data_IF_549539393893
#
_entry.id   IF_549539393893
#
_cell.length_a   1.000
_cell.length_b   1.000
_cell.length_c   1.000
_cell.angle_alpha   90.00
_cell.angle_beta   90.00
_cell.angle_gamma   90.00
#
_symmetry.space_group_name_H-M   'P 1'
#
loop_
_entity.id
_entity.type
_entity.pdbx_description
1 polymer ?
#
# COMPACT_ATOMS: atom_id res chain seq x y z
N UNK A 1 -1.55 6.06 -28.90
CA UNK A 1 -0.42 5.30 -29.27
C UNK A 1 1.38 5.93 -28.19
N UNK A 2 1.60 6.93 -28.65
CA UNK A 2 2.57 7.26 -27.30
C UNK A 2 2.68 7.92 -26.47
N UNK A 3 0.81 8.43 -26.70
CA UNK A 3 0.10 9.35 -25.36
C UNK A 3 -0.04 8.22 -24.61
N UNK A 4 -0.67 6.94 -25.17
CA UNK A 4 -1.52 6.01 -24.02
C UNK A 4 -0.61 5.65 -23.04
N UNK A 5 0.84 5.02 -23.61
CA UNK A 5 1.78 4.31 -22.99
C UNK A 5 2.45 5.44 -21.87
N UNK A 6 2.62 6.36 -21.98
CA UNK A 6 3.22 7.71 -21.19
C UNK A 6 2.27 7.88 -20.37
N UNK A 7 0.98 8.05 -20.79
CA UNK A 7 0.01 7.82 -19.49
C UNK A 7 -0.15 6.73 -18.53
N UNK A 8 0.27 5.44 -19.23
CA UNK A 8 -0.04 4.06 -18.36
C UNK A 8 1.57 4.04 -17.50
N UNK A 9 2.22 4.78 -18.22
CA UNK A 9 3.72 4.57 -16.67
C UNK A 9 3.21 5.28 -15.88
N UNK A 10 3.05 6.73 -16.47
CA UNK A 10 2.56 7.54 -14.88
C UNK A 10 1.68 7.08 -13.97
N UNK A 11 0.72 6.55 -14.64
CA UNK A 11 -0.27 5.84 -13.67
C UNK A 11 0.24 4.82 -12.47
N UNK A 12 1.44 4.34 -13.47
CA UNK A 12 1.75 3.19 -12.64
C UNK A 12 3.01 3.75 -11.37
N UNK A 13 3.80 4.53 -12.04
CA UNK A 13 4.25 5.21 -11.02
C UNK A 13 3.74 6.21 -9.45
N UNK A 14 2.45 6.44 -10.15
CA UNK A 14 1.44 7.15 -9.08
C UNK A 14 0.82 6.08 -8.22
N UNK A 15 0.72 4.82 -8.45
CA UNK A 15 0.47 3.68 -7.80
C UNK A 15 1.70 2.98 -7.39
N UNK A 16 2.58 3.35 -7.49
CA UNK A 16 3.67 2.98 -6.23
C UNK A 16 4.12 3.90 -5.45
N UNK A 17 3.40 5.32 -5.74
CA UNK A 17 3.61 6.41 -4.88
C UNK A 17 2.54 6.13 -3.66
N UNK A 18 1.28 6.13 -4.07
CA UNK A 18 0.22 5.62 -3.16
C UNK A 18 0.34 4.31 -2.69
N UNK A 19 1.07 2.76 -3.24
CA UNK A 19 1.46 2.08 -2.14
C UNK A 19 2.93 2.12 -1.27
N UNK A 20 3.90 3.38 -1.53
CA UNK A 20 4.59 3.79 -0.51
C UNK A 20 3.95 4.46 0.86
N UNK A 21 2.84 5.66 0.19
CA UNK A 21 2.16 5.85 0.81
C UNK A 21 1.13 4.77 2.20
N UNK A 22 0.82 3.81 1.64
CA UNK A 22 0.25 2.75 2.70
C UNK A 22 1.28 2.13 3.37
N UNK A 23 2.54 1.88 3.42
CA UNK A 23 3.61 1.31 3.55
C UNK A 23 4.08 2.44 5.01
N UNK A 24 4.12 3.78 4.82
CA UNK A 24 4.83 4.68 5.78
C UNK A 24 3.40 4.74 6.88
N UNK A 25 2.30 4.85 6.53
CA UNK A 25 0.98 4.82 7.26
C UNK A 25 0.87 3.55 8.08
N UNK A 26 1.25 2.07 7.53
CA UNK A 26 1.16 0.93 8.34
C UNK A 26 2.50 1.00 9.33
N UNK A 27 3.23 1.89 9.12
CA UNK A 27 4.53 1.97 9.88
C UNK A 27 4.42 2.52 11.53
N UNK A 28 3.32 3.59 11.18
CA UNK A 28 2.71 4.73 12.21
C UNK A 28 2.05 3.94 13.00
N UNK A 29 1.10 2.67 12.19
CA UNK A 29 0.47 2.30 12.95
C UNK A 29 1.11 0.79 13.63
N UNK A 30 2.28 0.40 13.45
CA UNK A 30 2.99 -0.34 14.29
C UNK A 30 3.72 0.77 15.25
N UNK A 31 4.11 1.44 15.43
CA UNK A 31 5.00 2.45 16.21
C UNK A 31 3.58 2.47 17.01
N UNK A 32 2.18 2.88 17.11
CA UNK A 32 1.10 2.94 17.85
C UNK A 32 0.65 1.47 18.76
N UNK A 33 1.15 0.64 17.92
CA UNK A 33 1.35 -0.64 18.85
C UNK A 33 2.44 -1.12 19.64
N UNK A 34 3.54 -0.31 19.75
CA UNK A 34 4.57 -0.79 20.57
C UNK A 34 3.85 0.28 21.90
N UNK A 35 3.64 2.05 21.25
CA UNK A 35 3.45 2.87 22.31
C UNK A 35 2.55 2.12 23.09
N UNK A 36 1.21 1.74 22.85
CA UNK A 36 0.26 0.92 23.44
C UNK A 36 0.34 0.07 24.73
N UNK A 37 1.67 -0.85 23.84
CA UNK A 37 2.09 -2.22 24.83
C UNK A 37 3.01 -1.52 25.69
N UNK A 38 3.90 -0.84 25.63
CA UNK A 38 4.76 -0.14 27.07
C UNK A 38 3.76 1.08 27.59
N UNK A 39 2.27 1.25 27.66
CA UNK A 39 2.03 1.90 28.46
C UNK A 39 0.73 0.72 29.13
N UNK A 40 0.78 -0.18 28.64
CA UNK A 40 -0.14 -1.24 28.88
C UNK A 40 1.08 -1.79 30.23
N UNK A 41 2.10 -1.93 30.13
CA UNK A 41 2.94 -2.54 31.18
C UNK A 41 3.09 -1.91 32.31
N UNK A 42 3.52 -0.24 31.76
CA UNK A 42 3.54 0.76 32.97
C UNK A 42 1.93 0.43 33.91
N UNK A 43 0.74 0.12 32.90
CA UNK A 43 -0.28 0.35 34.15
C UNK A 43 -0.61 -1.11 34.48
N UNK A 44 -0.02 -2.16 34.89
CA UNK A 44 0.03 -3.75 35.01
C UNK A 44 0.29 -3.42 37.04
N UNK A 45 1.32 -2.49 37.29
CA UNK A 45 1.54 -2.03 38.24
C UNK A 45 0.82 -1.02 39.24
N UNK A 46 -0.12 -0.40 38.23
CA UNK A 46 -1.63 0.61 38.59
C UNK A 46 -3.01 0.08 39.39
N UNK A 47 -3.23 0.46 40.48
CA UNK A 47 -4.32 0.29 41.42
C UNK A 47 -5.45 1.29 41.31
N UNK A 48 -6.47 0.83 40.45
CA UNK A 48 -7.19 1.97 40.10
C UNK A 48 -8.79 1.39 40.20
N UNK A 49 -9.82 1.52 40.77
CA UNK A 49 -10.87 1.38 40.10
C UNK A 49 -11.52 1.04 38.74
N UNK A 50 -10.22 2.38 37.63
CA UNK A 50 -11.21 2.14 36.13
C UNK A 50 -10.09 1.32 35.32
N UNK A 51 -9.56 0.69 36.51
CA UNK A 51 -8.48 -0.12 35.60
C UNK A 51 -8.74 -1.43 34.29
N UNK A 52 -10.01 -2.29 34.81
CA UNK A 52 -10.48 -2.82 34.09
C UNK A 52 -11.42 -2.15 32.56
N UNK A 53 -11.78 -0.97 32.95
CA UNK A 53 -12.34 -0.30 31.71
C UNK A 53 -11.30 -0.04 30.64
N UNK A 54 -9.64 0.64 31.31
CA UNK A 54 -8.86 1.16 30.26
C UNK A 54 -8.16 -0.13 29.50
N UNK A 55 -7.94 -1.29 30.79
CA UNK A 55 -7.45 -2.78 30.16
C UNK A 55 -8.51 -3.03 28.44
N UNK A 56 -9.75 -3.14 28.26
CA UNK A 56 -10.93 -3.10 27.58
C UNK A 56 -10.94 -2.34 26.25
N UNK A 57 -10.35 -0.94 26.71
CA UNK A 57 -10.26 0.19 25.52
C UNK A 57 -9.13 -0.03 24.78
N UNK A 58 -8.19 -0.76 25.57
CA UNK A 58 -6.64 -0.93 24.85
C UNK A 58 -6.80 -2.44 24.58
N UNK A 59 -7.49 -3.14 24.70
CA UNK A 59 -8.03 -4.39 23.93
C UNK A 59 -8.56 -4.11 22.81
N UNK A 60 -9.44 -3.50 22.75
CA UNK A 60 -10.45 -2.61 21.56
C UNK A 60 -9.82 -2.35 20.63
N UNK A 61 -9.02 -0.91 21.16
CA UNK A 61 -7.73 -0.67 19.83
C UNK A 61 -6.67 -1.60 19.77
N UNK A 62 -6.45 -2.67 20.22
CA UNK A 62 -5.93 -3.46 19.55
C UNK A 62 -6.10 -4.95 18.34
N UNK A 63 -7.72 -5.10 18.90
CA UNK A 63 -8.35 -5.64 17.74
C UNK A 63 -8.53 -4.32 16.02
N UNK A 64 -8.89 -3.59 16.50
CA UNK A 64 -8.63 -2.27 15.42
C UNK A 64 -7.53 -2.29 14.62
N UNK A 65 -6.42 -2.03 15.39
CA UNK A 65 -4.90 -2.31 14.86
C UNK A 65 -5.08 -3.64 13.59
N UNK A 66 -5.02 -4.80 14.84
CA UNK A 66 -5.28 -5.90 13.52
C UNK A 66 -5.69 -6.16 12.30
N UNK A 67 -7.07 -5.12 12.26
CA UNK A 67 -7.80 -5.26 10.85
C UNK A 67 -7.27 -3.98 10.16
N UNK A 68 -6.53 -2.61 10.80
CA UNK A 68 -6.29 -1.78 9.64
C UNK A 68 -4.66 -2.43 9.44
N UNK A 69 -4.55 -2.99 9.88
CA UNK A 69 -2.50 -3.56 9.05
C UNK A 69 -2.74 -4.54 8.09
N UNK A 70 -4.19 -5.56 8.46
CA UNK A 70 -4.51 -6.18 7.13
C UNK A 70 -5.07 -5.46 6.17
N UNK A 71 -6.05 -4.78 6.40
CA UNK A 71 -6.75 -4.37 5.11
C UNK A 71 -5.30 -3.37 4.33
N UNK A 72 -4.49 -2.61 5.13
CA UNK A 72 -3.10 -1.91 4.68
C UNK A 72 -2.73 -2.90 3.88
N UNK A 73 -2.06 -4.15 4.33
CA UNK A 73 -1.06 -4.49 3.46
C UNK A 73 -2.00 -5.40 2.32
N UNK A 74 -3.29 -5.69 2.33
CA UNK A 74 -3.94 -6.31 1.11
C UNK A 74 -4.28 -4.83 -0.20
N UNK A 75 -3.99 -3.82 0.65
CA UNK A 75 -4.33 -2.62 -0.55
C UNK A 75 -2.95 -2.07 -1.02
N UNK A 76 -1.91 -2.13 -0.25
CA UNK A 76 -0.54 -1.82 -0.74
C UNK A 76 -0.20 -3.23 -1.90
N UNK A 77 -0.58 -4.66 -1.46
CA UNK A 77 -0.37 -5.45 -2.43
C UNK A 77 -1.13 -5.44 -3.66
N UNK A 78 -2.30 -5.12 -3.71
CA UNK A 78 -3.47 -4.74 -4.62
C UNK A 78 -2.72 -3.37 -5.20
N UNK A 79 -2.06 -2.43 -5.00
CA UNK A 79 -1.23 -1.50 -5.35
C UNK A 79 -0.97 -1.44 -6.51
N UNK A 80 0.68 -2.20 -5.94
CA UNK A 80 1.78 -2.96 -6.83
C UNK A 80 1.35 -3.94 -7.89
N UNK A 81 0.40 -4.73 -7.72
CA UNK A 81 -0.21 -4.92 -8.98
C UNK A 81 -0.80 -5.11 -9.95
N UNK A 82 -1.52 -3.89 -9.70
CA UNK A 82 -1.58 -2.73 -10.41
C UNK A 82 -1.01 -1.87 -10.93
N UNK A 83 0.08 -1.26 -10.30
CA UNK A 83 1.39 -0.62 -11.12
C UNK A 83 2.15 -1.54 -11.83
N UNK A 84 2.24 -2.83 -11.73
CA UNK A 84 3.03 -3.71 -12.63
C UNK A 84 2.11 -4.15 -14.20
N UNK A 85 0.81 -4.51 -13.79
CA UNK A 85 -0.11 -4.63 -14.71
C UNK A 85 0.01 -2.93 -15.71
N UNK A 86 -0.26 -2.33 -15.47
CA UNK A 86 -0.05 -0.73 -16.20
C UNK A 86 1.48 -0.83 -17.00
N UNK A 87 2.69 -1.16 -16.44
CA UNK A 87 3.98 -1.20 -17.11
C UNK A 87 3.71 -2.36 -18.41
N UNK A 88 3.53 -3.70 -17.65
CA UNK A 88 3.44 -4.89 -18.83
C UNK A 88 2.54 -4.11 -19.78
N UNK A 89 1.16 -3.41 -19.73
CA UNK A 89 0.62 -2.88 -20.91
C UNK A 89 1.27 -1.87 -21.66
N UNK A 90 1.96 -0.61 -21.10
CA UNK A 90 3.15 -0.04 -21.75
C UNK A 90 3.85 -0.45 -22.09
N UNK A 91 4.55 -1.57 -21.77
CA UNK A 91 5.65 -2.52 -22.41
C UNK A 91 5.09 -3.13 -23.92
N UNK A 92 3.69 -3.51 -23.68
CA UNK A 92 3.54 -4.15 -24.90
C UNK A 92 3.24 -3.30 -26.01
N UNK A 93 2.26 -2.67 -25.76
CA UNK A 93 2.25 -1.42 -26.73
C UNK A 93 3.98 -0.85 -27.66
N UNK A 94 5.14 -0.61 -26.32
CA UNK A 94 6.11 -0.29 -27.06
C UNK A 94 6.45 -1.25 -27.97
N UNK A 95 6.45 -3.10 -27.82
CA UNK A 95 7.05 -3.93 -28.38
C UNK A 95 5.91 -4.12 -29.53
N UNK A 96 4.79 -3.53 -29.84
CA UNK A 96 3.98 -3.87 -30.97
C UNK A 96 4.16 -2.39 -31.89
N UNK A 97 4.36 -0.98 -31.84
CA UNK A 97 4.95 0.21 -32.19
C UNK A 97 6.29 -0.87 -32.89
N UNK A 98 7.18 -1.23 -32.26
CA UNK A 98 8.54 -2.03 -32.94
C UNK A 98 8.48 -2.98 -33.87
N UNK A 99 7.56 -3.68 -33.96
CA UNK A 99 6.88 -4.92 -34.77
C UNK A 99 6.15 -3.79 -36.40
N UNK A 100 5.70 -2.68 -36.18
CA UNK A 100 5.06 -2.40 -37.15
C UNK A 100 5.62 -1.20 -37.95
N UNK A 101 6.82 -0.83 -37.33
CA UNK A 101 7.71 0.34 -38.09
C UNK A 101 8.35 -0.55 -39.19
N UNK A 102 8.61 -1.68 -39.15
CA UNK A 102 9.65 -2.56 -40.54
C UNK A 102 8.65 -2.88 -41.04
N UNK A 103 7.46 -2.66 -40.74
CA UNK A 103 6.23 -3.27 -42.38
C UNK A 103 5.82 -2.13 -43.00
N UNK A 104 5.96 -1.04 -42.14
CA UNK A 104 5.81 0.42 -43.17
C UNK A 104 6.99 1.17 -43.44
N UNK A 105 7.72 0.87 -43.47
CA UNK A 105 8.93 1.07 -44.50
C UNK A 105 9.29 0.07 -45.39
N UNK A 106 8.94 -1.05 -45.66
CA UNK A 106 8.51 -1.46 -46.97
C UNK A 106 7.51 -1.74 -47.96
N UNK A 107 6.68 -0.96 -47.23
CA UNK A 107 5.14 -0.63 -47.85
C UNK A 107 5.56 1.16 -48.74
N UNK A 108 6.50 1.42 -48.14
CA UNK A 108 6.97 2.94 -49.31
C UNK A 108 8.06 2.88 -50.28
#
# INVERSE_FOLDING_TARGET
>A
MIFDKQKYRMQAEMLDWYSHKVNELMQKLDQLRWDRNRVLTNADTWESKSKATYLQIMSEAASTHFASASIGEQLKEALKREAARLREMANEMERQEKLDEPNQRQAR
#
